data_IF_888798919885
#
_entry.id   IF_888798919885
#
_cell.length_a   1.000
_cell.length_b   1.000
_cell.length_c   1.000
_cell.angle_alpha   90.00
_cell.angle_beta   90.00
_cell.angle_gamma   90.00
#
_symmetry.space_group_name_H-M   'P 1'
#
loop_
_entity.id
_entity.type
_entity.pdbx_description
1 polymer ?
#
# COMPACT_ATOMS: atom_id res chain seq x y z
N UNK A 1 32.15 31.07 40.54
CA UNK A 1 30.86 30.64 40.10
C UNK A 1 30.50 30.07 39.02
N UNK A 2 30.94 30.47 37.88
CA UNK A 2 30.54 30.48 36.57
C UNK A 2 30.50 28.97 35.91
N UNK A 3 32.01 28.27 36.64
CA UNK A 3 31.57 26.70 35.52
C UNK A 3 30.74 25.83 36.54
N UNK A 4 29.94 26.19 37.59
CA UNK A 4 29.00 25.19 38.27
C UNK A 4 27.66 25.31 37.21
N UNK A 5 27.38 26.58 36.68
CA UNK A 5 25.84 26.79 36.03
C UNK A 5 26.20 26.26 34.72
N UNK A 6 27.63 26.32 33.87
CA UNK A 6 27.65 25.10 32.66
C UNK A 6 27.41 24.19 32.57
N UNK A 7 28.28 23.49 34.07
CA UNK A 7 28.13 21.81 34.06
C UNK A 7 26.67 21.39 34.51
N UNK A 8 25.43 22.16 34.88
CA UNK A 8 24.12 21.77 35.00
C UNK A 8 23.68 22.05 33.68
N UNK A 9 23.55 22.96 32.84
CA UNK A 9 23.17 23.24 31.57
C UNK A 9 23.43 22.09 30.68
N UNK A 10 24.92 21.03 30.70
CA UNK A 10 25.15 19.99 29.70
C UNK A 10 24.53 18.90 30.58
N UNK A 11 24.16 18.80 31.85
CA UNK A 11 24.13 17.48 32.54
C UNK A 11 21.94 17.54 31.96
N UNK A 12 21.59 18.81 31.93
CA UNK A 12 20.11 18.68 31.53
C UNK A 12 20.00 18.27 29.84
N UNK A 13 20.82 19.20 29.30
CA UNK A 13 20.98 18.72 27.97
C UNK A 13 21.27 17.89 27.64
N UNK A 14 22.10 16.96 28.02
CA UNK A 14 22.05 15.49 27.86
C UNK A 14 21.18 14.63 28.47
N UNK A 15 20.17 14.56 29.71
CA UNK A 15 19.39 14.69 29.93
C UNK A 15 18.01 14.58 29.05
N UNK A 16 17.84 15.73 28.40
CA UNK A 16 16.62 15.78 27.06
C UNK A 16 17.02 15.45 26.04
N UNK A 17 18.59 15.19 25.80
CA UNK A 17 19.05 14.56 23.95
C UNK A 17 18.49 13.05 24.31
N UNK A 18 18.95 12.21 25.83
CA UNK A 18 18.61 11.18 25.92
C UNK A 18 17.06 10.44 25.87
N UNK A 19 16.06 11.48 26.31
CA UNK A 19 14.76 10.90 25.98
C UNK A 19 13.83 11.18 24.80
N UNK A 20 14.87 11.49 23.49
CA UNK A 20 14.39 11.79 22.37
C UNK A 20 14.58 10.46 21.90
N UNK A 21 14.79 9.13 22.53
CA UNK A 21 14.05 8.00 21.68
C UNK A 21 12.82 7.84 21.67
N UNK A 22 13.09 8.01 20.55
CA UNK A 22 11.50 7.99 19.60
C UNK A 22 10.67 6.68 19.99
N UNK A 23 10.05 6.81 20.67
CA UNK A 23 8.73 6.06 20.86
C UNK A 23 8.35 5.71 18.96
N UNK A 24 8.65 5.48 18.20
CA UNK A 24 8.32 4.80 17.45
C UNK A 24 7.06 3.73 17.78
N UNK A 25 5.54 4.49 18.31
CA UNK A 25 4.71 3.51 18.64
C UNK A 25 4.51 2.35 17.59
N UNK A 26 4.86 1.12 17.69
CA UNK A 26 4.43 0.00 16.65
C UNK A 26 3.04 0.05 16.47
N UNK A 27 2.59 0.70 15.44
CA UNK A 27 1.13 1.17 14.93
C UNK A 27 1.32 -0.62 14.51
N UNK A 28 0.22 -0.93 15.20
CA UNK A 28 -0.18 -2.84 14.50
C UNK A 28 -0.46 -2.17 13.30
N UNK A 29 -0.08 -2.43 12.45
CA UNK A 29 -0.48 -1.92 10.99
C UNK A 29 -1.81 -2.55 10.59
N UNK A 30 -3.16 -2.06 10.65
CA UNK A 30 -4.06 -2.84 10.25
C UNK A 30 -3.85 -3.32 8.81
N UNK A 31 -3.84 -4.58 8.19
CA UNK A 31 -4.25 -4.74 7.23
C UNK A 31 -5.49 -4.52 6.64
N UNK A 32 -6.45 -4.42 7.24
CA UNK A 32 -8.00 -3.82 6.88
C UNK A 32 -8.39 -2.44 6.83
N UNK A 33 -7.48 -1.48 7.56
CA UNK A 33 -7.20 -0.51 6.71
C UNK A 33 -7.37 0.52 5.52
N UNK A 34 -8.16 1.37 5.78
CA UNK A 34 -8.34 2.01 4.36
C UNK A 34 -6.95 1.77 3.01
N UNK A 35 -6.91 2.53 2.13
CA UNK A 35 -6.09 2.21 1.29
C UNK A 35 -5.36 3.78 1.25
N UNK A 36 -4.24 3.83 1.52
CA UNK A 36 -3.98 5.28 1.45
C UNK A 36 -3.65 5.78 -0.27
N UNK A 37 -3.28 7.03 -0.30
CA UNK A 37 -2.98 6.98 -1.65
C UNK A 37 -1.66 6.98 -2.24
N UNK A 38 -0.48 6.95 -1.64
CA UNK A 38 -0.07 6.27 -2.36
C UNK A 38 0.34 4.60 -2.94
N UNK A 39 -0.75 4.24 -1.93
CA UNK A 39 -0.80 2.69 -2.01
C UNK A 39 -1.98 2.75 -3.80
N UNK A 40 -2.80 3.71 -3.71
CA UNK A 40 -3.67 3.43 -4.84
C UNK A 40 -2.82 3.93 -5.83
N UNK A 41 -1.94 4.98 -6.07
CA UNK A 41 -1.36 5.25 -7.08
C UNK A 41 -0.14 4.89 -7.48
N UNK A 42 0.35 3.71 -6.43
CA UNK A 42 1.56 2.58 -7.00
C UNK A 42 0.52 1.49 -7.69
N UNK A 43 -0.04 1.16 -7.44
CA UNK A 43 -0.75 -0.07 -7.98
C UNK A 43 -1.28 0.50 -9.21
N UNK A 44 -2.46 1.79 -9.33
CA UNK A 44 -2.69 2.12 -10.77
C UNK A 44 -1.51 2.48 -11.45
N UNK A 45 -0.34 2.96 -11.24
CA UNK A 45 0.44 3.24 -12.68
C UNK A 45 1.34 2.13 -13.02
N UNK A 46 1.53 1.08 -11.66
CA UNK A 46 1.95 -0.33 -11.63
C UNK A 46 1.40 -1.05 -13.25
N UNK A 47 -0.07 -1.27 -13.10
CA UNK A 47 -1.18 -1.91 -14.15
C UNK A 47 -1.11 -1.11 -15.49
N UNK A 48 -1.24 0.52 -15.36
CA UNK A 48 -1.45 1.37 -16.83
C UNK A 48 0.20 1.31 -17.10
N UNK A 49 1.39 1.44 -16.84
CA UNK A 49 2.27 0.67 -16.85
C UNK A 49 2.34 -0.45 -17.70
N UNK A 50 2.04 -1.32 -17.16
CA UNK A 50 1.92 -2.89 -17.64
C UNK A 50 1.21 -2.93 -18.55
N UNK A 51 0.24 -2.61 -19.14
CA UNK A 51 -0.75 -2.59 -20.43
C UNK A 51 -0.12 -1.71 -21.12
N UNK A 52 0.40 -0.47 -20.97
CA UNK A 52 1.43 -0.13 -22.13
C UNK A 52 2.39 -0.75 -22.85
N UNK A 53 3.34 -1.38 -21.62
CA UNK A 53 4.58 -2.26 -21.90
C UNK A 53 4.35 -3.50 -23.09
N UNK A 54 2.94 -4.11 -22.46
CA UNK A 54 2.18 -5.01 -23.26
C UNK A 54 1.96 -4.78 -25.04
N UNK A 55 0.95 -3.19 -25.11
CA UNK A 55 0.60 -2.82 -26.56
C UNK A 55 2.23 -2.21 -27.30
N UNK A 56 3.15 -2.00 -26.15
CA UNK A 56 4.31 -1.34 -26.96
C UNK A 56 4.67 -2.31 -27.28
N UNK A 57 4.96 -3.62 -27.41
CA UNK A 57 5.48 -4.38 -28.29
C UNK A 57 4.86 -4.67 -30.08
N UNK A 58 3.60 -4.01 -29.99
CA UNK A 58 3.31 -4.56 -31.26
C UNK A 58 3.55 -3.74 -32.07
N UNK A 59 4.22 -3.41 -33.64
CA UNK A 59 4.19 -2.52 -34.77
C UNK A 59 3.08 -2.03 -35.67
N UNK A 60 2.51 -2.09 -34.75
CA UNK A 60 0.69 -1.71 -35.75
C UNK A 60 0.66 -0.14 -36.68
N UNK A 61 0.31 0.27 -37.21
CA UNK A 61 0.53 1.14 -38.24
C UNK A 61 -1.30 1.34 -38.41
N UNK A 62 -1.91 2.69 -37.97
CA UNK A 62 -3.33 2.90 -37.75
C UNK A 62 -3.20 4.02 -39.21
N UNK A 63 -4.05 3.50 -40.66
CA UNK A 63 -3.88 4.51 -41.27
C UNK A 63 -5.34 5.32 -41.13
N UNK A 64 -5.81 6.43 -41.24
CA UNK A 64 -6.80 7.74 -40.90
C UNK A 64 -6.88 8.04 -42.55
N UNK A 65 -8.06 8.27 -42.77
CA UNK A 65 -8.39 8.94 -44.38
C UNK A 65 -9.54 8.08 -44.90
N UNK A 66 -10.74 8.53 -44.72
CA UNK A 66 -12.09 8.15 -45.42
C UNK A 66 -12.27 8.71 -46.72
N UNK A 67 -12.03 8.37 -48.09
CA UNK A 67 -12.39 9.02 -48.60
C UNK A 67 -11.21 8.35 -50.31
N UNK A 68 -12.13 8.52 -51.68
CA UNK A 68 -11.47 7.48 -52.81
C UNK A 68 -10.51 9.11 -53.17
N UNK A 69 -10.30 9.68 -52.51
CA UNK A 69 -9.28 10.56 -53.66
C UNK A 69 -8.06 11.48 -52.29
N UNK A 70 -8.49 10.96 -51.27
CA UNK A 70 -7.65 11.64 -49.62
C UNK A 70 -6.31 10.42 -49.59
N UNK A 71 -5.38 11.22 -49.85
CA UNK A 71 -4.20 10.42 -49.38
C UNK A 71 -4.28 10.17 -47.70
N UNK A 72 -3.93 8.59 -47.50
CA UNK A 72 -3.81 7.78 -46.36
C UNK A 72 -2.76 8.30 -45.32
N UNK A 73 -3.12 9.11 -44.63
CA UNK A 73 -2.13 9.02 -43.31
C UNK A 73 -2.23 7.64 -42.83
N UNK A 74 -0.57 7.51 -42.26
CA UNK A 74 -0.15 6.54 -41.79
C UNK A 74 0.37 6.98 -40.42
N UNK A 75 0.04 6.70 -39.32
CA UNK A 75 0.63 6.60 -37.96
C UNK A 75 0.78 5.46 -37.14
N UNK A 76 2.07 5.31 -36.30
CA UNK A 76 2.17 4.09 -35.59
C UNK A 76 1.03 4.33 -34.37
N UNK A 77 0.49 2.82 -34.17
CA UNK A 77 -0.04 2.93 -33.19
C UNK A 77 0.46 3.45 -31.51
N UNK A 78 1.39 3.33 -31.46
CA UNK A 78 2.10 3.77 -30.26
C UNK A 78 2.12 4.96 -29.97
N UNK A 79 2.23 6.01 -30.56
CA UNK A 79 1.79 7.34 -30.64
C UNK A 79 0.68 7.80 -31.88
N UNK A 80 -0.43 6.83 -31.26
CA UNK A 80 -2.09 7.56 -31.35
C UNK A 80 -2.72 7.86 -29.68
N UNK A 81 -3.47 8.45 -29.46
CA UNK A 81 -4.21 8.94 -28.81
C UNK A 81 -5.48 7.43 -28.53
N UNK A 82 -5.76 6.76 -29.49
CA UNK A 82 -6.16 5.68 -29.44
C UNK A 82 -5.86 4.75 -28.45
N UNK A 83 -4.19 4.10 -28.62
CA UNK A 83 -3.98 3.40 -27.71
C UNK A 83 -3.92 4.18 -26.18
N UNK A 84 -3.46 5.13 -25.68
CA UNK A 84 -3.80 6.04 -24.31
C UNK A 84 -5.13 5.52 -23.84
N UNK A 85 -6.23 5.96 -24.96
CA UNK A 85 -7.84 5.82 -24.44
C UNK A 85 -8.23 4.17 -24.07
N UNK A 86 -7.55 3.32 -24.91
CA UNK A 86 -7.73 1.61 -25.15
C UNK A 86 -6.82 1.64 -23.82
N UNK A 87 -5.77 1.88 -23.30
CA UNK A 87 -5.27 1.54 -22.45
C UNK A 87 -5.60 2.19 -21.06
N UNK A 88 -6.41 3.18 -20.87
CA UNK A 88 -7.20 3.84 -19.70
C UNK A 88 -8.57 3.16 -19.57
N UNK A 89 -9.38 3.02 -20.43
CA UNK A 89 -10.51 2.61 -20.81
C UNK A 89 -11.42 1.59 -21.26
N UNK A 90 -10.57 0.53 -21.81
CA UNK A 90 -11.41 -0.77 -22.46
C UNK A 90 -10.39 -2.20 -22.06
N UNK A 91 -10.66 -2.69 -21.43
CA UNK A 91 -11.67 -1.80 -20.08
C UNK A 91 -10.82 -1.16 -18.87
N UNK A 92 -11.28 -0.23 -18.24
CA UNK A 92 -11.08 0.82 -17.67
C UNK A 92 -9.59 0.24 -16.78
N UNK A 93 -8.52 0.85 -16.81
CA UNK A 93 -7.65 0.06 -15.86
C UNK A 93 -7.48 -0.18 -14.65
N UNK A 94 -8.36 0.69 -13.79
CA UNK A 94 -8.61 0.58 -12.23
C UNK A 94 -9.56 -1.11 -12.02
N UNK A 95 -10.32 -1.82 -12.89
CA UNK A 95 -10.40 -2.36 -12.99
C UNK A 95 -9.69 -3.82 -12.30
N UNK A 96 -8.75 -3.91 -13.60
CA UNK A 96 -7.89 -4.57 -12.66
C UNK A 96 -7.18 -4.18 -11.13
N UNK A 97 -7.43 -3.28 -10.07
CA UNK A 97 -7.46 -3.09 -8.73
C UNK A 97 -8.45 -4.45 -8.10
N UNK A 98 -9.12 -5.00 -8.98
CA UNK A 98 -10.00 -6.06 -8.36
C UNK A 98 -9.36 -7.46 -8.38
N UNK A 99 -8.62 -7.69 -9.03
CA UNK A 99 -7.80 -8.73 -9.04
C UNK A 99 -7.00 -8.79 -7.71
N UNK A 100 -6.54 -8.06 -6.96
CA UNK A 100 -5.69 -7.71 -5.73
C UNK A 100 -6.81 -8.44 -4.63
N UNK A 101 -5.85 -9.10 -3.81
CA UNK A 101 -6.45 -9.24 -2.47
C UNK A 101 -5.31 -8.49 -0.95
N UNK A 102 -6.25 -8.51 0.01
CA UNK A 102 -5.45 -8.35 1.00
C UNK A 102 -4.74 -9.45 1.77
N UNK A 103 -2.95 -9.25 2.04
CA UNK A 103 -2.58 -10.11 2.17
C UNK A 103 -1.97 -9.62 4.13
N UNK A 104 -3.29 -9.86 4.87
CA UNK A 104 -2.32 -9.70 6.14
C UNK A 104 -1.30 -9.71 6.59
N UNK A 105 -0.71 -10.68 6.32
CA UNK A 105 0.57 -10.89 6.92
C UNK A 105 1.94 -10.14 6.29
N UNK A 106 1.20 -9.30 5.35
CA UNK A 106 2.46 -8.66 4.59
C UNK A 106 2.13 -7.41 5.15
N UNK A 107 3.53 -6.05 4.96
CA UNK A 107 3.19 -4.90 5.53
C UNK A 107 3.00 -4.05 4.28
N UNK A 108 2.97 -2.56 5.36
CA UNK A 108 2.38 -1.34 3.92
C UNK A 108 1.76 -1.62 2.75
N UNK A 109 2.07 -1.01 1.58
CA UNK A 109 1.70 -1.77 0.49
C UNK A 109 1.69 -3.20 -0.30
N UNK A 110 2.72 -3.52 0.09
CA UNK A 110 2.61 -5.21 -0.45
C UNK A 110 1.52 -5.88 0.71
N UNK A 111 0.62 -5.78 1.08
CA UNK A 111 -0.27 -6.43 1.50
C UNK A 111 -1.18 -6.40 0.82
N UNK A 112 -1.50 -5.50 -0.62
CA UNK A 112 -2.13 -5.82 -1.89
C UNK A 112 -1.19 -6.87 -3.00
N UNK A 113 -1.68 -8.28 -2.97
CA UNK A 113 -0.98 -8.97 -4.00
C UNK A 113 -2.39 -9.51 -4.78
N UNK A 114 -1.81 -9.91 -5.97
CA UNK A 114 -2.91 -11.02 -6.78
C UNK A 114 -2.71 -11.96 -6.40
N UNK A 115 -3.71 -12.97 -6.61
CA UNK A 115 -3.66 -14.40 -6.00
C UNK A 115 -4.37 -14.84 -4.46
N UNK A 116 -4.02 -15.51 -3.87
CA UNK A 116 -4.86 -15.87 -2.18
C UNK A 116 -3.86 -15.74 -1.54
N UNK A 117 -4.56 -14.93 -0.68
CA UNK A 117 -4.00 -14.78 0.72
C UNK A 117 -3.33 -16.19 2.04
N UNK A 118 -2.65 -16.23 2.52
CA UNK A 118 -1.94 -17.25 3.61
C UNK A 118 -3.08 -17.31 4.45
N UNK A 119 -3.97 -16.28 4.66
CA UNK A 119 -4.93 -16.51 6.19
C UNK A 119 -6.03 -17.04 5.39
N UNK A 120 -6.08 -16.66 4.34
CA UNK A 120 -7.70 -17.48 3.19
C UNK A 120 -7.19 -18.50 3.14
N UNK A 121 -6.47 -18.84 2.79
CA UNK A 121 -6.00 -20.36 1.95
C UNK A 121 -6.25 -21.29 3.47
N UNK A 122 -5.28 -20.97 4.87
CA UNK A 122 -5.51 -22.13 6.09
C UNK A 122 -6.98 -22.08 6.20
N UNK A 123 -7.57 -21.00 6.05
CA UNK A 123 -9.00 -21.15 6.19
C UNK A 123 -9.85 -21.80 5.69
N UNK A 124 -9.90 -21.86 4.06
CA UNK A 124 -10.44 -22.68 3.08
C UNK A 124 -9.47 -24.01 4.00
N UNK A 125 -9.05 -24.33 3.83
CA UNK A 125 -8.13 -25.74 4.05
C UNK A 125 -8.84 -26.59 5.38
N UNK A 126 -8.98 -25.38 6.58
CA UNK A 126 -9.73 -25.80 7.53
C UNK A 126 -11.13 -26.10 7.27
N UNK A 127 -11.79 -25.78 6.59
CA UNK A 127 -13.25 -26.07 6.00
C UNK A 127 -13.14 -27.42 5.44
N UNK A 128 -12.52 -27.51 4.10
CA UNK A 128 -12.15 -28.54 3.48
C UNK A 128 -12.14 -29.86 4.04
N UNK A 129 -11.28 -29.69 5.49
CA UNK A 129 -11.48 -30.66 6.27
C UNK A 129 -12.50 -30.97 7.26
N UNK A 130 -13.83 -30.33 7.48
CA UNK A 130 -14.89 -30.14 7.56
C UNK A 130 -14.94 -29.68 9.25
N UNK A 131 -13.88 -28.86 9.38
CA UNK A 131 -14.09 -28.11 10.41
C UNK A 131 -15.08 -26.73 10.11
N UNK A 132 -16.28 -26.45 11.23
CA UNK A 132 -17.04 -25.15 10.69
C UNK A 132 -16.07 -24.03 10.86
N UNK A 133 -16.20 -23.46 10.56
CA UNK A 133 -15.62 -21.98 10.59
C UNK A 133 -16.54 -20.51 10.16
N UNK A 134 -17.14 -20.50 11.12
CA UNK A 134 -18.25 -19.45 11.28
C UNK A 134 -17.70 -18.12 10.88
N UNK A 135 -17.04 -17.88 9.38
CA UNK A 135 -16.67 -16.11 9.42
C UNK A 135 -18.36 -14.97 9.50
N UNK A 136 -19.15 -15.68 9.25
CA UNK A 136 -20.52 -14.90 9.18
C UNK A 136 -20.92 -14.11 7.52
N UNK A 137 -20.01 -14.49 6.88
CA UNK A 137 -19.70 -14.49 5.11
C UNK A 137 -19.80 -16.07 4.42
N UNK A 138 -20.71 -15.78 3.51
CA UNK A 138 -21.40 -17.12 2.84
C UNK A 138 -20.04 -17.49 1.84
N UNK A 139 -19.40 -18.83 1.64
CA UNK A 139 -18.45 -19.91 0.96
C UNK A 139 -18.22 -18.87 -0.41
N UNK A 140 -19.76 -18.27 -1.02
CA UNK A 140 -19.43 -18.09 -2.19
C UNK A 140 -18.96 -16.30 -2.44
N UNK A 141 -18.84 -15.71 -1.46
CA UNK A 141 -18.44 -14.67 -1.48
C UNK A 141 -17.23 -14.56 -0.79
N UNK A 142 -16.33 -15.23 -1.12
CA UNK A 142 -14.91 -15.15 -0.13
C UNK A 142 -13.60 -14.99 -0.98
N UNK A 143 -14.35 -15.21 -2.08
CA UNK A 143 -13.37 -15.20 -3.62
C UNK A 143 -13.91 -13.66 -4.05
N UNK A 144 -15.13 -13.02 -3.42
CA UNK A 144 -14.84 -11.56 -3.69
C UNK A 144 -13.99 -10.22 -2.90
N UNK A 145 -13.81 -8.92 -4.00
CA UNK A 145 -13.31 -8.12 -3.37
C UNK A 145 -13.43 -7.46 -2.13
N UNK A 146 -12.21 -7.80 -1.23
CA UNK A 146 -12.75 -7.42 0.31
C UNK A 146 -12.73 -5.29 0.21
N UNK A 147 -14.13 -5.15 1.24
CA UNK A 147 -13.98 -3.49 1.17
C UNK A 147 -12.84 -2.91 1.01
N UNK A 148 -11.70 -2.95 1.97
CA UNK A 148 -10.11 -2.36 1.34
C UNK A 148 -9.29 -2.28 0.05
N UNK A 149 -10.02 -3.59 -0.84
CA UNK A 149 -9.82 -3.14 -2.50
C UNK A 149 -10.88 -2.91 -2.72
N UNK A 150 -12.02 -2.36 -2.74
CA UNK A 150 -13.31 -1.95 -3.61
C UNK A 150 -12.90 -0.58 -3.09
N UNK A 151 -12.60 -0.01 -2.29
CA UNK A 151 -11.95 1.40 -1.82
C UNK A 151 -10.81 1.84 -2.58
N UNK A 152 -10.04 0.79 -2.62
CA UNK A 152 -8.54 1.18 -3.38
C UNK A 152 -9.04 1.31 -5.07
N UNK A 153 -9.98 0.68 -5.60
CA UNK A 153 -10.70 0.76 -6.69
C UNK A 153 -11.33 1.69 -6.97
N UNK A 154 -12.52 2.42 -6.44
CA UNK A 154 -12.53 3.54 -6.21
C UNK A 154 -12.25 4.87 -6.06
N UNK A 155 -11.47 4.90 -5.13
CA UNK A 155 -10.15 5.87 -5.70
C UNK A 155 -8.95 5.94 -6.31
N UNK A 156 -8.82 4.71 -7.45
CA UNK A 156 -8.26 4.68 -8.54
C UNK A 156 -9.00 5.14 -9.52
N UNK A 157 -10.26 4.76 -9.90
CA UNK A 157 -10.63 6.22 -10.46
C UNK A 157 -11.07 7.50 -9.91
N UNK A 158 -11.17 7.71 -8.99
CA UNK A 158 -11.21 9.24 -8.63
C UNK A 158 -9.03 9.98 -9.41
N UNK A 159 -8.27 9.27 -8.84
CA UNK A 159 -6.85 9.50 -9.24
C UNK A 159 -6.97 9.67 -10.62
N UNK A 160 -7.24 8.52 -11.74
CA UNK A 160 -7.59 8.51 -13.10
C UNK A 160 -8.77 10.06 -14.06
N UNK A 161 -9.44 10.52 -12.93
CA UNK A 161 -10.47 11.61 -13.00
C UNK A 161 -9.59 12.94 -13.10
N UNK A 162 -8.67 13.16 -11.82
CA UNK A 162 -8.60 14.09 -10.91
C UNK A 162 -6.80 14.56 -11.83
N UNK A 163 -6.63 13.34 -12.36
CA UNK A 163 -5.61 13.82 -12.92
C UNK A 163 -4.95 12.82 -14.40
N UNK A 164 -5.95 13.12 -15.17
CA UNK A 164 -6.25 13.18 -16.79
C UNK A 164 -5.54 13.64 -17.77
N UNK A 165 -5.47 14.96 -17.37
CA UNK A 165 -4.20 15.59 -18.24
C UNK A 165 -2.90 15.56 -18.17
N UNK A 166 -2.43 15.18 -16.77
CA UNK A 166 -1.08 14.59 -16.28
C UNK A 166 -0.72 13.60 -16.96
N UNK A 167 -1.48 12.83 -17.00
CA UNK A 167 -1.71 11.27 -17.81
C UNK A 167 -1.28 11.82 -19.01
N UNK A 168 -1.98 12.39 -19.63
CA UNK A 168 -1.85 12.57 -21.49
C UNK A 168 -0.86 13.65 -21.88
N UNK A 169 -0.05 14.44 -20.41
CA UNK A 169 0.76 15.24 -21.07
C UNK A 169 2.06 14.32 -20.67
N UNK A 170 2.11 12.97 -19.85
CA UNK A 170 3.03 12.61 -19.67
C UNK A 170 3.30 11.41 -20.97
N UNK A 171 2.05 10.98 -21.49
CA UNK A 171 2.08 10.27 -22.25
C UNK A 171 2.41 11.02 -23.70
N UNK A 172 1.73 12.08 -23.61
CA UNK A 172 2.94 13.09 -25.31
C UNK A 172 3.56 13.31 -25.01
N UNK A 173 4.67 13.70 -23.96
CA UNK A 173 6.01 14.58 -24.04
C UNK A 173 6.92 14.05 -23.29
N UNK A 174 6.29 13.12 -22.08
CA UNK A 174 7.62 12.66 -20.95
C UNK A 174 7.36 10.89 -21.06
N UNK A 175 7.37 10.16 -21.84
CA UNK A 175 7.33 8.82 -22.08
C UNK A 175 8.73 8.84 -21.21
N UNK A 176 10.00 9.47 -21.53
CA UNK A 176 11.25 9.00 -21.22
C UNK A 176 11.64 8.95 -19.85
N UNK A 177 10.29 9.86 -18.74
CA UNK A 177 10.53 9.73 -17.73
C UNK A 177 9.66 8.34 -16.76
N UNK A 178 9.64 7.39 -15.71
CA UNK A 178 8.97 7.07 -15.03
C UNK A 178 7.58 7.01 -14.76
N UNK A 179 6.41 7.13 -15.04
CA UNK A 179 4.84 7.65 -14.57
C UNK A 179 5.05 7.10 -13.15
N UNK A 180 5.48 6.70 -12.47
CA UNK A 180 5.51 6.26 -10.85
C UNK A 180 5.85 7.43 -10.07
N UNK A 181 6.78 7.66 -10.70
CA UNK A 181 7.54 9.04 -10.82
C UNK A 181 6.82 10.20 -10.87
N UNK A 182 6.60 10.41 -12.14
CA UNK A 182 6.20 11.74 -12.83
C UNK A 182 4.61 12.02 -12.13
N UNK A 183 3.58 11.03 -11.81
CA UNK A 183 2.21 11.20 -11.47
C UNK A 183 2.40 11.18 -9.95
N UNK A 184 2.62 9.56 -9.57
CA UNK A 184 2.45 9.93 -7.74
C UNK A 184 3.73 10.82 -7.04
N UNK A 185 4.92 10.75 -7.24
CA UNK A 185 5.46 11.77 -6.74
C UNK A 185 5.76 13.44 -6.78
N UNK A 186 5.13 13.84 -8.07
CA UNK A 186 5.43 15.02 -8.25
C UNK A 186 3.60 15.39 -8.21
N UNK A 187 2.73 14.75 -8.71
CA UNK A 187 1.85 15.69 -8.61
C UNK A 187 0.21 14.94 -7.40
N UNK A 188 0.38 13.50 -7.74
CA UNK A 188 -0.67 12.98 -6.71
C UNK A 188 -0.23 13.06 -5.11
N UNK A 189 1.12 13.04 -4.75
CA UNK A 189 1.51 12.67 -3.37
C UNK A 189 2.11 13.53 -2.88
N UNK A 190 1.85 13.54 -0.92
CA UNK A 190 2.39 14.93 -0.71
C UNK A 190 3.96 14.34 -0.36
N UNK A 191 5.07 14.69 0.38
CA UNK A 191 6.50 14.72 0.80
C UNK A 191 6.85 13.72 1.30
N UNK A 192 5.85 13.47 2.48
CA UNK A 192 5.38 13.09 3.32
C UNK A 192 5.18 11.23 3.87
N UNK A 193 4.12 11.20 2.26
CA UNK A 193 3.54 10.23 1.88
C UNK A 193 3.90 9.29 1.01
N UNK A 194 5.27 9.13 0.88
CA UNK A 194 5.86 8.17 -0.72
C UNK A 194 6.33 6.91 0.02
N UNK A 195 6.48 6.74 1.05
CA UNK A 195 7.36 5.26 1.58
C UNK A 195 6.89 4.09 0.88
N UNK A 196 5.42 3.75 0.57
CA UNK A 196 5.29 2.64 -0.14
C UNK A 196 5.45 2.39 -1.47
N UNK A 197 6.39 3.56 -2.32
CA UNK A 197 6.95 3.23 -3.36
C UNK A 197 8.87 2.58 -3.25
N UNK A 198 8.94 2.64 -2.34
CA UNK A 198 10.44 2.26 -1.99
C UNK A 198 10.10 0.51 -1.33
N UNK A 199 9.07 0.37 -1.20
CA UNK A 199 9.46 -1.33 -1.14
C UNK A 199 9.05 -1.99 -1.47
N UNK A 200 10.35 -3.18 -1.34
CA UNK A 200 10.40 -4.42 -2.13
C UNK A 200 9.62 -5.62 -1.30
N UNK A 201 9.58 -6.85 -1.88
CA UNK A 201 8.86 -7.66 -1.30
C UNK A 201 10.20 -8.60 -1.09
N UNK A 202 10.37 -8.75 0.02
CA UNK A 202 11.60 -9.42 0.42
C UNK A 202 11.41 -11.30 0.50
N UNK A 203 10.05 -11.64 0.19
CA UNK A 203 9.94 -13.19 0.39
C UNK A 203 9.40 -13.68 1.78
N UNK A 204 8.69 -14.80 1.80
CA UNK A 204 8.05 -15.14 3.09
C UNK A 204 8.83 -15.35 4.28
N UNK A 205 9.87 -16.00 3.75
CA UNK A 205 10.90 -16.30 4.71
C UNK A 205 11.48 -15.39 5.67
N UNK A 206 11.78 -14.19 5.44
CA UNK A 206 12.02 -12.68 6.00
C UNK A 206 11.40 -12.13 6.41
N UNK A 207 9.36 -12.62 5.96
CA UNK A 207 9.03 -12.20 7.11
C UNK A 207 8.33 -12.78 8.29
N UNK A 208 8.71 -13.77 8.37
CA UNK A 208 8.63 -14.55 9.41
C UNK A 208 9.82 -14.47 10.29
N UNK A 209 11.09 -14.11 9.95
CA UNK A 209 12.05 -13.54 10.58
C UNK A 209 12.04 -12.38 11.38
N UNK A 210 11.72 -11.12 11.08
CA UNK A 210 11.27 -10.06 10.93
C UNK A 210 9.84 -9.96 12.39
N UNK A 211 9.38 -10.86 11.68
CA UNK A 211 7.99 -11.27 13.19
C UNK A 211 8.27 -11.76 14.23
N UNK A 212 9.67 -12.96 14.31
CA UNK A 212 10.24 -13.69 15.16
C UNK A 212 10.91 -12.50 15.67
N UNK A 213 11.56 -11.52 15.53
CA UNK A 213 12.57 -10.36 15.79
C UNK A 213 11.69 -9.55 16.77
N UNK A 214 10.73 -9.27 16.52
CA UNK A 214 9.80 -8.00 16.89
C UNK A 214 8.91 -8.67 18.37
N UNK A 215 8.77 -10.05 18.04
CA UNK A 215 7.78 -10.86 19.43
C UNK A 215 8.84 -10.89 20.50
N UNK A 216 10.44 -11.11 19.98
CA UNK A 216 11.35 -11.67 21.45
C UNK A 216 11.66 -10.08 21.81
N UNK A 217 11.62 -9.00 20.86
CA UNK A 217 12.31 -7.66 21.35
C UNK A 217 10.78 -6.77 22.22
N UNK A 218 9.25 -7.83 22.30
CA UNK A 218 8.40 -7.21 23.06
C UNK A 218 8.29 -8.29 24.28
N UNK A 219 9.15 -9.29 24.36
CA UNK A 219 9.16 -9.83 25.42
C UNK A 219 10.15 -9.24 26.10
N UNK A 220 11.31 -9.31 25.70
CA UNK A 220 12.82 -8.53 26.79
C UNK A 220 12.18 -6.93 27.23
N UNK A 221 11.06 -6.10 26.19
CA UNK A 221 10.56 -4.85 26.73
C UNK A 221 9.03 -5.28 28.32
N UNK A 222 8.95 -6.32 28.23
CA UNK A 222 8.07 -7.09 29.28
C UNK A 222 8.28 -7.03 30.23
N UNK A 223 9.93 -7.90 30.24
CA UNK A 223 10.66 -8.13 31.42
C UNK A 223 11.32 -7.23 31.91
N UNK A 224 11.86 -6.05 31.54
CA UNK A 224 12.11 -4.89 32.16
C UNK A 224 11.55 -3.91 33.26
N UNK A 225 10.24 -4.06 32.22
CA UNK A 225 9.32 -3.04 33.27
C UNK A 225 8.08 -4.06 34.48
N UNK A 226 8.62 -5.15 34.58
CA UNK A 226 8.04 -5.89 35.80
C UNK A 226 8.69 -5.93 37.05
N UNK A 227 9.89 -5.23 36.98
CA UNK A 227 10.36 -4.77 38.87
C UNK A 227 10.46 -4.00 39.09
N UNK A 228 8.62 -3.12 39.48
CA UNK A 228 8.48 -2.65 40.96
C UNK A 228 7.41 -2.86 41.37
N UNK A 229 7.40 -4.35 42.00
CA UNK A 229 6.55 -4.56 43.07
C UNK A 229 6.27 -3.41 44.55
N UNK A 230 5.13 -3.28 44.48
CA UNK A 230 4.91 -2.87 46.16
C UNK A 230 3.29 -3.93 46.19
N UNK A 231 3.53 -4.85 46.85
CA UNK A 231 2.59 -5.03 48.01
C UNK A 231 2.23 -3.99 48.94
N UNK A 232 0.54 -4.25 48.83
CA UNK A 232 0.18 -3.68 50.16
C UNK A 232 -1.41 -4.54 50.38
N UNK A 233 -1.83 -4.79 51.05
CA UNK A 233 -2.95 -5.77 51.61
C UNK A 233 -4.05 -4.79 52.53
N UNK A 234 -4.64 -4.65 51.92
CA UNK A 234 -5.48 -4.36 53.96
C UNK A 234 -7.06 -4.10 52.94
N UNK A 235 -7.97 -4.59 54.13
CA UNK A 235 -9.56 -4.87 54.17
C UNK A 235 -10.61 -3.77 53.79
N UNK A 236 -11.62 -4.33 52.73
CA UNK A 236 -12.10 -4.44 52.94
C UNK A 236 -13.26 -3.19 53.37
N UNK A 237 -14.86 -2.46 52.90
CA UNK A 237 -16.06 -2.30 53.70
C UNK A 237 -16.68 -2.37 52.35
N UNK A 238 -18.50 -2.76 52.90
CA UNK A 238 -19.15 -3.02 52.51
C UNK A 238 -20.12 -1.43 51.80
N UNK A 239 -20.67 -1.20 51.29
CA UNK A 239 -22.13 -0.62 51.26
C UNK A 239 -22.92 -0.80 49.57
N UNK A 240 -24.45 -0.96 49.93
CA UNK A 240 -25.06 -1.25 48.61
C UNK A 240 -25.69 0.60 48.51
N UNK A 241 -26.37 0.71 47.17
CA UNK A 241 -27.62 0.76 46.70
C UNK A 241 -27.82 0.61 45.33
#
# INVERSE_FOLDING_TARGET
>A
MHCVVEAWFRISMILVIMCGIHAEELVQDDPHRDPSLCEVCKYLTTELKGRLDETGKTHDVIETGYGLDQKKKKKEYKKTELRLIEALNDPHVCEKILEYNIHAERKGSLRFAKGRSQTMETLKNLVDKGVNVELGIPYDLWDQPSAGVTEMHRKCFKIVEDYEEAIEEWYWNHQDKDLTTYLCVNQVLRKDDQECLSETWKGEKEIVKERKKISKSKKEKHNRNGNTGHHDNEKGEKEEL
#
